data_IF_305881921380
#
_entry.id   IF_305881921380
#
_cell.length_a   1.000
_cell.length_b   1.000
_cell.length_c   1.000
_cell.angle_alpha   90.00
_cell.angle_beta   90.00
_cell.angle_gamma   90.00
#
_symmetry.space_group_name_H-M   'P 1'
#
loop_
_entity.id
_entity.type
_entity.pdbx_description
1 polymer ?
#
# COMPACT_ATOMS: atom_id res chain seq x y z
N UNK A 1 -11.03 13.56 16.19
CA UNK A 1 -12.10 12.34 16.69
C UNK A 1 -13.35 12.76 14.87
N UNK A 2 -13.61 14.04 15.35
CA UNK A 2 -14.44 14.75 14.42
C UNK A 2 -14.01 15.30 12.98
N UNK A 3 -13.16 15.44 12.94
CA UNK A 3 -12.37 16.08 11.80
C UNK A 3 -11.85 14.99 10.76
N UNK A 4 -11.24 13.66 11.07
CA UNK A 4 -10.77 12.82 9.95
C UNK A 4 -11.72 11.96 9.52
N UNK A 5 -13.70 11.75 10.26
CA UNK A 5 -13.92 11.26 9.90
C UNK A 5 -15.13 12.20 9.34
N UNK A 6 -15.21 13.24 9.41
CA UNK A 6 -15.48 14.78 8.55
C UNK A 6 -15.07 14.38 7.08
N UNK A 7 -13.58 14.30 6.71
CA UNK A 7 -12.26 14.45 5.71
C UNK A 7 -13.18 13.01 5.05
N UNK A 8 -13.08 12.45 5.37
CA UNK A 8 -13.36 10.67 5.24
C UNK A 8 -14.53 10.70 4.50
N UNK A 9 -15.66 11.01 5.56
CA UNK A 9 -17.31 11.77 4.76
C UNK A 9 -17.05 12.36 4.00
N UNK A 10 -16.50 13.48 3.65
CA UNK A 10 -16.68 14.46 2.15
C UNK A 10 -16.18 14.33 1.58
N UNK A 11 -14.60 13.44 1.54
CA UNK A 11 -14.40 12.73 0.42
C UNK A 11 -15.15 11.54 -0.45
N UNK A 12 -15.63 10.53 0.50
CA UNK A 12 -16.69 9.68 0.01
C UNK A 12 -17.98 10.31 -1.05
N UNK A 13 -18.41 11.80 -0.20
CA UNK A 13 -19.16 11.98 -0.79
C UNK A 13 -18.85 12.85 -2.00
N UNK A 14 -17.74 13.13 -2.06
CA UNK A 14 -17.08 13.64 -3.51
C UNK A 14 -16.59 12.35 -4.54
N UNK A 15 -15.70 11.63 -3.95
CA UNK A 15 -15.18 9.98 -4.73
C UNK A 15 -16.74 9.54 -5.66
N UNK A 16 -18.03 9.95 -5.21
CA UNK A 16 -19.50 9.45 -5.78
C UNK A 16 -19.55 7.92 -5.70
N UNK A 17 -18.72 7.35 -4.58
CA UNK A 17 -19.28 5.48 -4.85
C UNK A 17 -19.44 5.04 -3.61
N UNK A 18 -20.45 4.16 -3.99
CA UNK A 18 -21.12 3.42 -2.54
C UNK A 18 -20.09 2.81 -1.91
N UNK A 19 -18.83 2.87 -2.14
CA UNK A 19 -17.59 2.14 -1.51
C UNK A 19 -17.16 2.51 -0.01
N UNK A 20 -17.89 3.72 1.04
CA UNK A 20 -17.81 4.12 2.04
C UNK A 20 -17.43 2.96 2.98
N UNK A 21 -16.43 2.17 3.42
CA UNK A 21 -15.94 1.65 4.38
C UNK A 21 -15.87 1.81 5.75
N UNK A 22 -16.95 0.94 6.65
CA UNK A 22 -16.65 1.21 7.89
C UNK A 22 -15.64 0.56 8.19
N UNK A 23 -14.94 1.21 9.41
CA UNK A 23 -13.98 1.06 10.56
C UNK A 23 -14.91 -0.86 11.31
N UNK A 24 -13.52 -1.53 10.90
CA UNK A 24 -14.08 -2.07 12.36
C UNK A 24 -13.45 -1.94 13.56
N UNK A 25 -13.90 -2.82 14.78
CA UNK A 25 -13.58 -2.83 15.79
C UNK A 25 -12.35 -3.69 15.95
N UNK A 26 -10.73 -3.61 15.98
CA UNK A 26 -9.69 -4.14 16.16
C UNK A 26 -9.68 -5.22 17.16
N UNK A 27 -9.66 -6.67 16.94
CA UNK A 27 -9.60 -7.78 18.16
C UNK A 27 -8.03 -8.18 18.47
N UNK A 28 -7.59 -6.71 18.02
CA UNK A 28 -5.67 -7.40 18.93
C UNK A 28 -5.80 -5.26 18.82
N UNK A 29 -5.10 -5.49 20.26
CA UNK A 29 -4.48 -3.92 20.89
C UNK A 29 -2.51 -3.29 19.98
N UNK A 30 -2.89 -2.57 19.42
CA UNK A 30 -2.21 -2.27 19.00
C UNK A 30 -1.34 -1.14 20.27
N UNK A 31 0.36 -1.24 20.15
CA UNK A 31 0.90 -0.75 21.20
C UNK A 31 1.22 0.18 20.77
N UNK A 32 0.89 1.73 21.53
CA UNK A 32 0.96 3.13 21.12
C UNK A 32 2.87 3.14 21.23
N UNK A 33 3.24 2.60 22.42
CA UNK A 33 4.71 2.98 22.22
C UNK A 33 5.94 2.07 21.31
N UNK A 34 5.23 1.38 20.66
CA UNK A 34 5.81 0.84 19.72
C UNK A 34 5.77 1.57 18.51
N UNK A 35 4.21 2.09 18.48
CA UNK A 35 3.99 2.78 17.22
C UNK A 35 5.12 4.23 17.00
N UNK A 36 5.05 4.75 18.49
CA UNK A 36 5.46 6.21 18.11
C UNK A 36 7.47 6.19 18.22
N UNK A 37 7.78 4.55 18.43
CA UNK A 37 9.15 4.49 18.80
C UNK A 37 9.50 3.90 17.00
N UNK A 38 8.72 3.30 16.05
CA UNK A 38 9.00 3.25 14.57
C UNK A 38 8.77 4.32 14.12
N UNK A 39 7.71 5.27 14.33
CA UNK A 39 7.67 6.85 14.08
C UNK A 39 9.07 7.53 14.23
N UNK A 40 9.49 7.75 15.63
CA UNK A 40 10.67 8.55 15.44
C UNK A 40 11.90 7.61 14.70
N UNK A 41 11.64 6.65 14.45
CA UNK A 41 12.78 5.78 13.51
C UNK A 41 12.62 5.87 12.22
N UNK A 42 11.91 6.22 11.38
CA UNK A 42 11.46 6.79 10.52
C UNK A 42 11.55 7.92 10.00
N UNK A 43 11.47 9.05 11.15
CA UNK A 43 11.85 10.20 11.09
C UNK A 43 13.11 10.45 10.85
N UNK A 44 14.08 9.53 11.96
CA UNK A 44 15.59 9.76 11.92
C UNK A 44 16.21 9.33 10.56
N UNK A 45 15.56 7.53 10.22
CA UNK A 45 16.24 7.63 9.03
C UNK A 45 15.97 8.41 7.58
N UNK A 46 14.85 9.14 7.88
CA UNK A 46 14.11 10.05 6.57
C UNK A 46 15.35 11.36 6.39
N UNK A 47 16.17 11.70 7.30
CA UNK A 47 16.90 12.74 6.74
C UNK A 47 18.09 12.56 6.21
N UNK A 48 18.39 11.37 6.05
CA UNK A 48 19.78 11.10 4.72
C UNK A 48 18.82 11.16 3.59
N UNK A 49 17.65 11.34 3.14
CA UNK A 49 16.81 11.62 2.30
C UNK A 49 15.57 12.53 2.25
N UNK A 50 16.16 13.81 2.84
CA UNK A 50 15.52 15.10 2.93
C UNK A 50 14.76 15.62 4.24
N UNK A 51 13.93 14.65 4.78
CA UNK A 51 13.05 14.60 6.02
C UNK A 51 12.03 13.58 5.02
N UNK A 52 10.82 13.55 6.27
CA UNK A 52 9.91 12.35 5.85
C UNK A 52 8.89 13.23 4.41
N UNK A 53 8.65 14.48 4.57
CA UNK A 53 8.20 15.55 3.29
C UNK A 53 8.47 14.80 2.14
N UNK A 54 10.07 14.65 1.96
CA UNK A 54 10.58 14.36 0.80
C UNK A 54 9.73 12.95 0.28
N UNK A 55 9.44 11.94 1.28
CA UNK A 55 8.74 10.92 1.08
C UNK A 55 7.18 10.89 0.79
N UNK A 56 6.77 11.53 1.20
CA UNK A 56 5.45 12.26 1.48
C UNK A 56 4.88 12.93 0.08
N UNK A 57 5.72 13.93 -0.46
CA UNK A 57 5.83 13.93 -1.53
C UNK A 57 6.12 13.58 -2.75
N UNK A 58 6.80 12.37 -2.45
CA UNK A 58 7.06 11.36 -3.86
C UNK A 58 5.61 10.67 -3.57
N UNK A 59 5.14 10.11 -2.76
CA UNK A 59 3.56 9.40 -2.25
C UNK A 59 2.63 10.11 -2.88
N UNK A 60 2.63 11.66 -2.56
CA UNK A 60 1.54 12.55 -3.36
C UNK A 60 2.09 12.81 -4.83
N UNK A 61 2.60 12.28 -5.20
CA UNK A 61 3.26 12.53 -6.59
C UNK A 61 2.66 11.08 -7.27
N UNK A 62 2.81 9.94 -6.63
CA UNK A 62 2.34 9.25 -6.96
C UNK A 62 0.57 9.00 -7.18
N UNK A 63 -0.16 9.28 -5.89
CA UNK A 63 -1.65 9.68 -5.74
C UNK A 63 -1.94 10.11 -6.71
N UNK A 64 -0.97 12.07 -7.33
CA UNK A 64 -1.59 12.31 -8.37
C UNK A 64 -1.71 11.19 -9.92
N UNK A 65 -0.60 10.60 -9.79
CA UNK A 65 -0.38 9.48 -11.09
C UNK A 65 -1.80 9.27 -11.04
N UNK A 66 -2.31 8.44 -10.16
CA UNK A 66 -3.76 7.08 -10.41
C UNK A 66 -4.68 7.94 -9.75
N UNK A 67 -4.83 9.11 -9.13
CA UNK A 67 -6.15 10.06 -9.31
C UNK A 67 -6.33 10.61 -10.83
N UNK A 68 -4.98 10.80 -11.37
CA UNK A 68 -5.21 11.43 -13.13
C UNK A 68 -5.08 9.84 -13.93
N UNK A 69 -4.60 8.40 -13.55
CA UNK A 69 -5.05 7.78 -14.25
C UNK A 69 -6.48 7.23 -14.21
N UNK A 70 -7.48 7.10 -13.00
CA UNK A 70 -8.64 6.83 -12.20
C UNK A 70 -9.37 7.97 -12.02
N UNK A 71 -10.26 9.28 -12.79
CA UNK A 71 -10.96 9.65 -11.65
C UNK A 71 -11.82 9.79 -10.82
N UNK A 72 -12.15 9.98 -9.79
CA UNK A 72 -13.21 9.70 -8.76
C UNK A 72 -14.71 9.34 -9.46
N UNK A 73 -14.94 10.36 -10.83
CA UNK A 73 -16.32 9.72 -11.50
C UNK A 73 -15.88 9.55 -13.17
N UNK A 74 -15.88 8.85 -13.46
CA UNK A 74 -15.48 8.19 -15.20
C UNK A 74 -16.23 9.65 -15.80
N UNK A 75 -15.27 10.37 -16.04
CA UNK A 75 -15.82 11.40 -17.48
C UNK A 75 -16.38 10.76 -18.80
N UNK A 76 -17.70 11.32 -19.11
CA UNK A 76 -18.02 11.02 -21.00
C UNK A 76 -16.50 10.84 -21.39
N UNK A 77 -16.59 10.11 -22.52
CA UNK A 77 -15.47 9.99 -23.06
C UNK A 77 -14.14 10.21 -22.61
N UNK A 78 -14.03 9.35 -21.69
CA UNK A 78 -12.59 8.74 -20.86
C UNK A 78 -12.31 7.48 -21.48
N UNK A 79 -10.98 7.40 -21.30
CA UNK A 79 -10.10 6.11 -21.92
C UNK A 79 -8.92 5.89 -21.32
N UNK A 80 -8.62 4.78 -20.92
CA UNK A 80 -7.52 4.21 -20.44
C UNK A 80 -6.63 4.15 -21.42
N UNK A 81 -5.24 5.05 -21.49
CA UNK A 81 -4.37 4.12 -22.45
C UNK A 81 -3.93 3.63 -22.45
N UNK A 82 -2.68 2.79 -22.98
CA UNK A 82 -1.65 2.03 -22.40
C UNK A 82 -0.40 2.68 -21.79
N UNK A 83 -0.03 3.40 -22.39
CA UNK A 83 0.57 4.34 -21.89
C UNK A 83 0.44 4.45 -19.97
N UNK A 84 -0.87 4.86 -19.89
CA UNK A 84 -0.89 5.37 -18.68
C UNK A 84 -0.83 3.97 -17.75
N UNK A 85 -1.93 2.98 -18.12
CA UNK A 85 -1.53 1.95 -17.52
C UNK A 85 -0.62 1.30 -17.52
N UNK A 86 0.66 1.05 -18.08
CA UNK A 86 2.13 0.73 -18.15
C UNK A 86 2.60 1.53 -17.12
N UNK A 87 2.68 2.94 -16.87
CA UNK A 87 3.20 3.70 -15.91
C UNK A 87 2.60 3.45 -14.51
N UNK A 88 1.21 3.34 -13.88
CA UNK A 88 0.37 2.51 -12.87
C UNK A 88 1.09 1.32 -12.57
N UNK A 89 1.73 0.31 -13.67
CA UNK A 89 1.90 -0.78 -13.43
C UNK A 89 3.43 -1.09 -12.80
N UNK A 90 4.03 -0.21 -13.78
CA UNK A 90 5.15 0.27 -13.30
C UNK A 90 5.66 0.80 -12.00
N UNK A 91 4.56 1.69 -11.04
CA UNK A 91 4.64 2.23 -9.93
C UNK A 91 4.28 1.25 -9.33
N UNK A 92 4.05 0.08 -8.90
CA UNK A 92 3.08 -0.57 -8.43
C UNK A 92 4.90 -2.16 -7.92
N UNK A 93 5.88 -2.08 -6.95
CA UNK A 93 6.30 -2.64 -7.37
C UNK A 93 6.27 -4.47 -7.15
N UNK A 94 4.68 -5.08 -6.26
CA UNK A 94 5.13 -6.22 -6.29
C UNK A 94 4.27 -6.76 -7.86
N UNK A 95 4.14 -6.14 -8.62
CA UNK A 95 3.10 -6.42 -9.90
C UNK A 95 4.42 -6.45 -11.31
N UNK A 96 5.41 -5.34 -11.12
CA UNK A 96 6.23 -5.02 -12.44
C UNK A 96 7.45 -6.13 -12.87
N UNK A 97 7.50 -6.91 -12.13
CA UNK A 97 8.30 -8.35 -12.58
C UNK A 97 7.72 -9.43 -13.18
N UNK A 98 6.24 -9.17 -12.96
CA UNK A 98 5.03 -10.31 -12.69
C UNK A 98 4.43 -9.81 -14.15
N UNK A 99 4.02 -8.83 -14.79
CA UNK A 99 3.74 -8.38 -15.95
C UNK A 99 3.43 -8.91 -16.96
N UNK A 100 5.13 -9.27 -17.09
CA UNK A 100 4.91 -10.15 -18.87
C UNK A 100 3.74 -11.93 -18.41
N UNK A 101 4.30 -12.66 -17.75
CA UNK A 101 3.72 -13.65 -17.22
C UNK A 101 2.08 -13.28 -17.14
N UNK A 102 1.46 -12.22 -16.51
CA UNK A 102 0.33 -11.73 -16.22
C UNK A 102 -0.16 -11.62 -17.76
N UNK A 103 -0.07 -10.58 -18.75
CA UNK A 103 0.18 -10.39 -20.18
C UNK A 103 0.17 -11.68 -21.02
N UNK A 104 0.87 -12.58 -20.62
CA UNK A 104 1.11 -14.00 -21.46
C UNK A 104 -0.18 -14.90 -21.33
N UNK A 105 -0.69 -14.92 -19.78
CA UNK A 105 -1.68 -15.43 -19.50
C UNK A 105 -3.37 -14.83 -19.57
N UNK A 106 -3.22 -13.90 -19.77
CA UNK A 106 -4.68 -12.88 -19.88
C UNK A 106 -4.82 -12.18 -21.11
N UNK A 107 -3.97 -11.58 -21.14
CA UNK A 107 -3.61 -10.37 -22.50
C UNK A 107 -3.66 -8.98 -21.69
N UNK A 108 -2.82 -8.23 -22.08
CA UNK A 108 -3.15 -6.78 -21.99
C UNK A 108 -4.57 -5.83 -21.81
N UNK A 109 -5.35 -6.11 -23.01
CA UNK A 109 -6.75 -5.53 -22.67
C UNK A 109 -7.40 -6.07 -21.92
N UNK A 110 -7.77 -7.70 -21.71
CA UNK A 110 -8.39 -8.01 -20.29
C UNK A 110 -7.62 -7.86 -18.90
N UNK A 111 -6.20 -7.35 -19.06
CA UNK A 111 -5.46 -6.99 -17.79
C UNK A 111 -6.74 -5.31 -18.04
N UNK A 112 -6.31 -4.56 -18.97
CA UNK A 112 -6.98 -3.51 -18.53
C UNK A 112 -8.57 -2.96 -18.71
N UNK A 113 -9.17 -4.10 -19.03
CA UNK A 113 -10.45 -4.15 -18.75
C UNK A 113 -11.04 -4.19 -17.40
N UNK A 114 -9.92 -5.20 -16.73
CA UNK A 114 -10.17 -5.47 -15.11
C UNK A 114 -9.93 -4.86 -14.55
N UNK A 115 -8.89 -3.91 -14.79
CA UNK A 115 -8.83 -2.69 -13.84
C UNK A 115 -9.99 -1.32 -14.10
N UNK A 116 -10.28 -1.71 -14.98
CA UNK A 116 -11.88 -0.19 -15.43
C UNK A 116 -13.48 -1.23 -14.30
N UNK A 117 -12.61 -2.43 -14.57
CA UNK A 117 -13.89 -3.11 -13.99
C UNK A 117 -13.97 -3.11 -11.99
N UNK A 118 -12.82 -3.18 -11.95
CA UNK A 118 -11.95 -2.97 -10.40
C UNK A 118 -12.34 -1.21 -9.87
N UNK A 119 -12.18 -0.15 -10.74
CA UNK A 119 -12.44 1.11 -9.93
C UNK A 119 -13.68 1.25 -10.39
N UNK A 120 -14.47 1.38 -11.10
CA UNK A 120 -15.59 1.83 -11.98
C UNK A 120 -17.14 0.93 -12.01
N UNK A 121 -16.56 -0.59 -11.29
CA UNK A 121 -17.76 -1.49 -11.60
C UNK A 121 -18.76 -1.47 -10.60
N UNK A 122 -20.13 -2.19 -10.64
CA UNK A 122 -21.39 -1.37 -9.99
C UNK A 122 -21.15 -3.03 -8.83
N UNK A 123 -20.36 -3.59 -8.66
CA UNK A 123 -20.20 -4.57 -8.12
C UNK A 123 -20.04 -4.18 -6.62
N UNK A 124 -20.01 -4.96 -5.50
CA UNK A 124 -19.16 -5.04 -4.33
C UNK A 124 -18.11 -4.70 -4.58
N UNK A 125 -17.18 -3.80 -3.38
CA UNK A 125 -15.78 -3.81 -3.67
C UNK A 125 -15.20 -5.00 -3.20
N UNK A 126 -15.61 -6.21 -2.44
CA UNK A 126 -14.93 -7.23 -2.28
C UNK A 126 -14.93 -8.02 -3.25
N UNK A 127 -16.40 -7.88 -3.89
CA UNK A 127 -16.93 -8.69 -5.47
C UNK A 127 -15.58 -8.13 -6.76
N UNK A 128 -15.21 -6.98 -7.16
CA UNK A 128 -14.41 -6.36 -7.78
C UNK A 128 -12.91 -6.88 -7.50
N UNK A 129 -12.91 -7.15 -6.41
CA UNK A 129 -11.00 -7.19 -6.28
C UNK A 129 -11.05 -8.52 -5.98
N UNK A 130 -12.09 -9.76 -6.22
CA UNK A 130 -12.28 -10.86 -6.00
C UNK A 130 -12.12 -11.30 -7.90
N UNK A 131 -13.13 -10.69 -8.59
CA UNK A 131 -13.20 -10.26 -9.75
C UNK A 131 -11.61 -10.10 -10.79
N UNK A 132 -11.26 -9.55 -10.27
CA UNK A 132 -9.81 -8.71 -10.84
C UNK A 132 -8.88 -9.49 -10.55
N UNK A 133 -8.93 -10.19 -9.27
CA UNK A 133 -7.78 -11.35 -9.30
C UNK A 133 -8.05 -12.68 -10.09
N UNK A 134 -9.23 -12.58 -9.94
CA UNK A 134 -10.00 -14.34 -10.57
C UNK A 134 -9.00 -14.07 -12.04
N UNK A 135 -9.11 -12.64 -12.90
CA UNK A 135 -8.37 -12.76 -14.40
C UNK A 135 -7.28 -13.73 -14.05
N UNK A 136 -6.56 -13.89 -13.01
CA UNK A 136 -5.42 -14.48 -13.60
C UNK A 136 -5.58 -16.38 -12.96
N UNK A 137 -5.30 -17.25 -13.41
CA UNK A 137 -5.40 -18.54 -13.19
C UNK A 137 -4.73 -18.79 -12.01
N UNK A 138 -5.59 -19.95 -11.62
CA UNK A 138 -5.71 -20.46 -10.02
C UNK A 138 -4.10 -20.73 -10.09
N UNK A 139 -3.48 -21.83 -10.75
CA UNK A 139 -2.39 -21.90 -10.86
C UNK A 139 -1.29 -21.34 -10.23
N UNK A 140 -1.54 -20.08 -11.31
CA UNK A 140 -0.33 -19.07 -10.76
C UNK A 140 -0.46 -18.00 -9.44
N UNK A 141 -0.18 -18.95 -8.44
CA UNK A 141 -0.25 -18.02 -7.37
C UNK A 141 0.47 -16.95 -6.61
N UNK A 142 1.33 -17.01 -7.51
CA UNK A 142 2.74 -15.50 -6.95
C UNK A 142 2.27 -14.11 -7.44
N UNK A 143 1.66 -14.79 -9.65
CA UNK A 143 0.93 -13.66 -9.60
C UNK A 143 -0.60 -13.19 -9.44
N UNK A 144 -1.42 -13.99 -9.06
CA UNK A 144 -2.71 -13.51 -8.68
C UNK A 144 -2.24 -12.83 -6.84
N UNK A 145 -1.31 -13.39 -6.10
CA UNK A 145 -0.92 -12.35 -5.41
C UNK A 145 -0.65 -11.17 -5.34
N UNK A 146 0.56 -10.56 -6.59
CA UNK A 146 0.46 -9.73 -6.99
C UNK A 146 -0.62 -8.77 -7.44
N UNK A 147 -1.38 -9.33 -8.65
CA UNK A 147 -2.75 -8.71 -8.81
C UNK A 147 -3.46 -8.13 -7.67
N UNK A 148 -3.44 -9.20 -6.63
CA UNK A 148 -4.31 -8.32 -5.59
C UNK A 148 -3.67 -7.13 -4.98
N UNK A 149 -1.94 -7.03 -4.66
CA UNK A 149 -1.44 -5.89 -4.35
C UNK A 149 -1.79 -4.79 -5.07
N UNK A 150 -1.74 -5.19 -6.27
CA UNK A 150 -1.98 -4.13 -7.50
C UNK A 150 -3.36 -3.23 -7.25
N UNK A 151 -4.05 -4.39 -7.04
CA UNK A 151 -5.67 -3.60 -6.77
C UNK A 151 -6.00 -2.58 -5.70
N UNK A 152 -5.28 -3.43 -4.73
CA UNK A 152 -5.39 -2.14 -3.37
C UNK A 152 -4.64 -1.04 -3.46
N UNK A 153 -2.92 -1.27 -3.82
CA UNK A 153 -2.23 0.17 -4.41
C UNK A 153 -3.30 1.09 -5.46
N UNK A 154 -4.38 0.29 -7.05
CA UNK A 154 -4.63 1.63 -7.83
C UNK A 154 -6.36 1.75 -6.60
N UNK A 155 -6.81 1.44 -5.64
CA UNK A 155 -7.81 1.92 -4.78
C UNK A 155 -7.43 2.82 -3.80
N UNK A 156 -6.24 2.71 -3.09
CA UNK A 156 -5.89 3.45 -2.00
C UNK A 156 -4.78 4.53 -2.66
N UNK A 157 -4.09 4.92 -3.78
CA UNK A 157 -3.57 6.07 -4.11
C UNK A 157 -4.05 6.71 -5.12
N UNK A 158 -5.34 6.09 -5.47
CA UNK A 158 -6.99 6.83 -5.78
C UNK A 158 -7.38 7.70 -4.95
N UNK A 159 -7.41 7.18 -4.29
CA UNK A 159 -8.48 7.91 -2.65
C UNK A 159 -8.10 7.18 -1.58
N UNK A 160 -6.92 8.32 -0.96
CA UNK A 160 -6.42 7.66 -0.12
C UNK A 160 -6.78 7.90 1.55
N UNK A 161 -7.76 9.06 1.32
CA UNK A 161 -8.44 9.37 2.37
C UNK A 161 -10.03 8.00 3.08
N UNK A 162 -10.49 7.79 1.40
CA UNK A 162 -11.43 6.52 1.47
C UNK A 162 -11.12 5.34 1.54
N UNK A 163 -10.34 5.24 1.30
CA UNK A 163 -9.61 3.69 0.72
C UNK A 163 -8.16 3.51 1.55
N UNK A 164 -8.23 2.51 2.39
CA UNK A 164 -7.16 2.29 3.40
C UNK A 164 -5.98 1.09 2.47
N UNK A 165 -4.68 1.93 2.59
CA UNK A 165 -2.91 0.36 2.04
C UNK A 165 -3.92 -1.03 2.09
N UNK A 166 -4.44 -1.76 1.70
CA UNK A 166 -4.50 -3.47 1.85
C UNK A 166 -4.00 -4.25 1.26
N UNK A 167 -2.33 -3.82 1.14
CA UNK A 167 -1.23 -4.34 0.55
C UNK A 167 -1.17 -5.85 1.28
N UNK A 168 -0.61 -7.10 0.77
CA UNK A 168 -0.52 -8.18 1.48
C UNK A 168 0.84 -7.44 2.42
N UNK A 169 1.54 -6.92 2.55
CA UNK A 169 2.79 -6.61 3.10
C UNK A 169 2.25 -5.45 4.24
N UNK A 170 1.13 -5.07 3.87
CA UNK A 170 0.26 -4.73 5.69
C UNK A 170 0.07 -5.75 6.50
N UNK A 171 -0.85 -6.64 5.58
CA UNK A 171 -1.62 -7.48 6.29
C UNK A 171 -1.40 -8.75 5.75
N UNK A 172 -1.03 -9.81 5.51
CA UNK A 172 -1.50 -11.23 4.75
C UNK A 172 -1.98 -12.31 5.96
N UNK A 173 -2.94 -12.39 5.91
CA UNK A 173 -4.07 -13.42 7.03
C UNK A 173 -3.63 -14.72 6.74
N UNK A 174 -3.09 -15.51 5.52
CA UNK A 174 -2.76 -16.60 5.08
C UNK A 174 -1.55 -16.91 5.60
N UNK A 175 -0.46 -16.24 6.00
CA UNK A 175 0.71 -16.20 6.66
C UNK A 175 0.82 -15.37 7.60
N UNK A 176 -0.24 -15.07 8.23
CA UNK A 176 -0.34 -14.58 9.85
C UNK A 176 1.00 -13.06 10.07
N UNK A 177 1.34 -12.49 8.52
CA UNK A 177 2.47 -11.74 8.64
C UNK A 177 1.98 -10.44 8.07
N UNK A 178 3.34 -9.62 9.08
CA UNK A 178 2.78 -8.22 7.61
C UNK A 178 3.38 -6.78 8.84
N UNK A 179 3.16 -5.65 8.44
CA UNK A 179 3.04 -4.62 8.98
C UNK A 179 2.39 -4.28 10.42
N UNK A 180 1.13 -5.00 10.47
CA UNK A 180 0.14 -4.63 11.46
C UNK A 180 1.12 -5.45 12.55
N UNK A 181 1.63 -7.14 12.52
CA UNK A 181 2.23 -7.35 13.43
C UNK A 181 3.09 -7.05 14.13
N UNK A 182 3.55 -6.20 14.09
CA UNK A 182 4.73 -5.26 14.34
C UNK A 182 4.18 -4.50 15.09
N UNK A 183 3.55 -3.89 15.37
CA UNK A 183 2.41 -3.23 16.56
C UNK A 183 1.82 -3.88 17.52
N UNK A 184 2.01 -4.78 17.68
CA UNK A 184 1.68 -5.69 18.98
C UNK A 184 2.47 -6.33 19.97
N UNK A 185 2.30 -6.01 21.12
CA UNK A 185 3.25 -6.21 21.88
C UNK A 185 3.46 -7.35 22.39
N UNK A 186 4.40 -8.08 22.40
CA UNK A 186 4.83 -10.00 22.70
C UNK A 186 4.56 -10.54 20.59
N UNK A 187 4.49 -10.04 19.59
CA UNK A 187 3.67 -10.77 18.36
C UNK A 187 4.52 -12.12 18.60
N UNK A 188 5.66 -12.24 18.79
CA UNK A 188 6.70 -13.71 18.66
C UNK A 188 5.97 -14.77 19.30
N UNK A 189 5.54 -14.47 20.41
CA UNK A 189 4.69 -15.14 21.52
C UNK A 189 3.46 -15.45 21.09
N UNK A 190 2.51 -15.01 20.17
CA UNK A 190 1.01 -15.15 20.24
C UNK A 190 1.13 -17.01 19.05
N UNK A 191 0.41 -17.15 19.24
CA UNK A 191 -0.21 -18.79 18.26
C UNK A 191 -0.86 -18.16 17.38
N UNK A 192 -1.66 -17.35 17.39
CA UNK A 192 -2.60 -16.58 16.18
C UNK A 192 -2.66 -15.01 16.32
N UNK A 193 -3.03 -14.25 15.64
CA UNK A 193 -3.49 -13.06 15.34
C UNK A 193 -4.71 -12.68 14.84
N UNK A 194 -5.65 -12.19 15.23
CA UNK A 194 -6.89 -12.19 14.77
C UNK A 194 -7.37 -11.07 13.92
N UNK A 195 -6.15 -11.26 13.19
CA UNK A 195 -6.43 -9.97 11.85
C UNK A 195 -6.98 -10.60 10.88
N UNK A 196 -8.23 -10.50 10.46
CA UNK A 196 -8.97 -10.99 8.98
C UNK A 196 -7.83 -9.72 7.87
N UNK A 197 -8.39 -10.21 6.75
CA UNK A 197 -8.15 -9.68 4.94
C UNK A 197 -9.26 -8.40 5.17
N UNK A 198 -10.24 -8.23 5.62
CA UNK A 198 -11.71 -7.39 5.19
C UNK A 198 -11.29 -5.77 5.32
N UNK A 199 -11.73 -5.13 4.24
CA UNK A 199 -11.87 -3.83 3.75
C UNK A 199 -11.29 -3.07 5.71
N UNK A 200 -12.88 -3.32 6.12
CA UNK A 200 -12.85 -2.73 7.74
C UNK A 200 -12.08 -2.58 8.53
N UNK A 201 -11.06 -4.25 8.87
CA UNK A 201 -10.17 -4.60 9.59
C UNK A 201 -8.62 -3.41 8.78
N UNK A 202 -8.37 -3.26 7.44
CA UNK A 202 -7.75 -2.40 7.60
C UNK A 202 -7.76 -0.74 7.69
N UNK A 203 -9.07 -0.29 7.70
CA UNK A 203 -9.58 0.57 7.93
C UNK A 203 -10.05 1.10 9.88
N UNK A 204 -10.33 -0.01 10.12
CA UNK A 204 -9.96 0.27 11.84
C UNK A 204 -8.49 0.25 12.13
N UNK A 205 -7.84 -0.38 11.28
CA UNK A 205 -6.15 -0.09 11.81
C UNK A 205 -5.71 1.36 11.35
N UNK A 206 -6.20 1.87 10.35
CA UNK A 206 -5.75 3.23 9.67
C UNK A 206 -6.54 4.23 10.78
N UNK A 207 -7.82 4.38 11.21
CA UNK A 207 -7.98 5.24 12.29
C UNK A 207 -7.50 4.79 13.50
N UNK A 208 -6.96 4.10 13.70
CA UNK A 208 -5.94 3.67 15.20
C UNK A 208 -4.53 4.56 14.84
N UNK A 209 -4.20 4.44 13.85
CA UNK A 209 -3.28 4.89 13.29
C UNK A 209 -3.23 7.23 13.46
N UNK A 210 -4.30 7.20 12.29
CA UNK A 210 -4.45 8.41 12.39
C UNK A 210 -4.67 8.92 13.68
N UNK A 211 -5.61 8.14 14.91
CA UNK A 211 -5.25 8.82 16.30
C UNK A 211 -4.31 8.76 16.68
N UNK A 212 -3.59 8.12 16.83
CA UNK A 212 -2.02 8.10 17.35
C UNK A 212 -1.34 9.09 16.73
N UNK A 213 -1.51 9.55 15.44
CA UNK A 213 -0.30 10.51 14.68
C UNK A 213 -1.25 11.88 15.24
N UNK A 214 -2.51 12.00 15.33
CA UNK A 214 -3.18 13.35 15.93
C UNK A 214 -2.74 13.69 17.13
N UNK A 215 -2.38 12.78 18.21
CA UNK A 215 -1.90 12.76 19.46
C UNK A 215 -0.40 13.26 19.51
N UNK A 216 0.23 13.08 18.45
CA UNK A 216 1.53 12.97 18.18
C UNK A 216 1.52 14.26 17.64
N UNK A 217 0.46 15.25 17.28
CA UNK A 217 0.81 16.74 16.84
C UNK A 217 0.70 16.66 15.14
N UNK A 218 0.37 15.36 14.32
CA UNK A 218 0.46 15.09 13.04
C UNK A 218 -1.00 15.08 12.82
N UNK A 219 -1.45 16.47 11.37
CA UNK A 219 -2.62 16.79 10.83
C UNK A 219 -2.47 16.88 9.38
N UNK A 220 -1.31 16.85 8.63
CA UNK A 220 -1.22 17.17 7.57
C UNK A 220 -0.71 15.59 6.65
N UNK A 221 -0.99 15.53 5.53
CA UNK A 221 -0.91 14.08 4.99
C UNK A 221 -0.69 12.97 5.62
N UNK A 222 -1.77 12.59 6.47
CA UNK A 222 -2.18 11.64 7.46
C UNK A 222 -1.72 10.19 6.83
N UNK A 223 -2.97 10.01 5.70
CA UNK A 223 -2.77 8.73 5.01
C UNK A 223 -1.27 8.24 4.58
N UNK A 224 -0.69 9.17 4.17
CA UNK A 224 0.74 9.05 3.68
C UNK A 224 1.85 8.49 4.68
N UNK A 225 1.48 9.22 5.75
CA UNK A 225 2.59 8.90 7.00
C UNK A 225 2.06 7.72 7.94
N UNK A 226 0.50 7.40 7.34
CA UNK A 226 0.22 5.89 7.82
C UNK A 226 1.16 5.02 7.19
N UNK A 227 1.13 5.19 6.07
CA UNK A 227 1.80 3.95 4.71
C UNK A 227 3.13 3.89 4.92
N UNK A 228 4.09 5.42 5.25
CA UNK A 228 5.28 5.08 5.61
C UNK A 228 5.94 4.30 6.90
N UNK A 229 4.69 4.40 8.43
CA UNK A 229 4.85 4.17 9.49
C UNK A 229 4.96 2.75 8.76
N UNK A 230 3.07 1.81 8.52
CA UNK A 230 3.46 0.57 7.84
C UNK A 230 4.35 0.12 7.26
N UNK A 231 5.24 0.47 6.30
CA UNK A 231 6.21 0.47 5.67
C UNK A 231 7.59 0.28 6.38
N UNK A 232 7.60 1.14 7.04
CA UNK A 232 9.04 0.82 8.20
C UNK A 232 8.92 -0.16 9.09
N UNK A 233 7.75 -0.74 9.49
CA UNK A 233 7.04 -1.74 10.75
C UNK A 233 7.42 -2.83 9.60
N UNK A 234 7.00 -3.21 8.36
CA UNK A 234 7.34 -4.36 7.12
C UNK A 234 9.07 -4.59 7.34
N UNK A 235 9.52 -2.98 7.11
CA UNK A 235 11.03 -3.66 6.90
C UNK A 235 11.81 -3.64 8.53
N UNK A 236 11.50 -3.47 9.17
CA UNK A 236 11.85 -4.31 10.16
C UNK A 236 11.30 -5.73 11.00
N UNK A 237 10.47 -5.74 10.38
CA UNK A 237 10.01 -7.55 10.55
C UNK A 237 10.91 -8.05 9.44
N UNK A 238 10.62 -7.83 8.16
CA UNK A 238 11.86 -8.54 7.30
C UNK A 238 13.62 -8.81 7.29
N UNK A 239 13.88 -7.41 8.00
CA UNK A 239 15.13 -7.35 8.85
C UNK A 239 15.45 -8.31 9.99
N UNK A 240 14.51 -8.08 10.84
CA UNK A 240 14.40 -9.49 12.02
C UNK A 240 14.37 -11.22 11.54
N UNK A 241 13.45 -11.37 10.61
CA UNK A 241 13.35 -12.31 9.72
C UNK A 241 14.26 -13.04 9.03
N UNK A 242 15.09 -12.30 8.14
CA UNK A 242 16.36 -12.22 7.76
C UNK A 242 17.97 -12.58 8.40
N UNK A 243 17.79 -12.10 9.93
CA UNK A 243 18.86 -11.46 10.33
C UNK A 243 18.80 -13.10 11.42
N UNK A 244 17.33 -13.64 11.68
CA UNK A 244 17.31 -14.60 12.48
C UNK A 244 17.54 -16.04 12.02
N UNK A 245 17.60 -16.20 10.33
CA UNK A 245 17.89 -17.19 9.09
C UNK A 245 19.43 -17.39 8.98
N UNK A 246 20.18 -16.24 9.25
CA UNK A 246 22.07 -16.26 9.39
C UNK A 246 21.78 -15.86 7.75
N UNK A 247 21.09 -15.64 7.14
CA UNK A 247 21.01 -15.01 5.46
C UNK A 247 21.92 -13.63 5.45
N UNK A 248 22.34 -12.95 6.43
CA UNK A 248 22.66 -11.68 6.48
C UNK A 248 23.87 -11.07 5.19
N UNK A 249 24.53 -12.09 4.98
CA UNK A 249 25.44 -12.03 4.05
C UNK A 249 25.19 -12.59 2.21
N UNK A 250 24.46 -13.57 2.57
CA UNK A 250 24.82 -14.44 0.99
C UNK A 250 23.93 -13.13 -0.31
N UNK A 251 22.84 -12.68 0.45
CA UNK A 251 22.12 -12.22 -0.66
C UNK A 251 22.03 -10.30 -0.63
N UNK A 252 23.30 -9.90 0.22
CA UNK A 252 22.50 -8.44 0.75
C UNK A 252 23.79 -7.63 0.99
N UNK A 253 25.04 -7.70 0.23
CA UNK A 253 25.85 -7.29 0.33
C UNK A 253 25.86 -5.68 1.04
N UNK A 254 27.23 -4.96 1.32
CA UNK A 254 27.76 -4.39 1.92
C UNK A 254 26.94 -3.09 2.07
N UNK A 255 25.93 -2.48 2.77
CA UNK A 255 25.32 -0.96 3.05
C UNK A 255 24.22 -0.62 2.77
N UNK A 256 22.94 -1.37 2.81
CA UNK A 256 21.11 -1.08 2.81
C UNK A 256 21.15 0.21 3.10
N UNK A 257 21.15 1.22 2.70
CA UNK A 257 19.76 2.04 3.79
C UNK A 257 18.50 1.97 3.82
N UNK A 258 18.44 2.37 5.35
CA UNK A 258 17.56 1.51 6.52
C UNK A 258 16.10 1.95 5.87
N UNK A 259 15.95 2.25 4.65
CA UNK A 259 14.51 2.86 4.32
C UNK A 259 14.81 2.50 2.50
N UNK A 260 15.21 1.75 2.06
CA UNK A 260 15.50 1.14 0.65
C UNK A 260 14.42 0.58 0.58
N UNK A 261 14.16 -0.93 1.35
CA UNK A 261 12.72 -1.78 1.41
C UNK A 261 11.51 -0.94 1.17
N UNK A 262 11.79 -0.01 2.34
CA UNK A 262 10.64 1.03 2.58
C UNK A 262 9.91 1.54 1.28
N UNK A 263 11.35 2.40 0.37
CA UNK A 263 10.98 3.06 -0.81
C UNK A 263 10.28 2.24 -1.87
N UNK A 264 11.16 1.23 -2.23
CA UNK A 264 10.61 -0.18 -2.88
C UNK A 264 9.26 -0.56 -2.82
N UNK A 265 8.53 -0.84 -1.88
CA UNK A 265 7.20 -1.76 -1.12
C UNK A 265 6.52 0.02 -2.19
N UNK A 266 6.57 1.16 -1.56
CA UNK A 266 5.95 1.87 -1.89
C UNK A 266 6.00 2.41 -3.49
N UNK A 267 7.00 2.16 -4.32
CA UNK A 267 7.03 2.38 -5.24
C UNK A 267 7.33 4.16 -5.30
N UNK A 268 8.63 4.60 -4.58
CA UNK A 268 8.54 5.53 -4.44
C UNK A 268 9.93 6.36 -4.90
N UNK A 269 10.57 7.26 -5.30
CA UNK A 269 12.01 8.04 -5.58
C UNK A 269 11.83 9.44 -4.65
N UNK A 270 12.51 9.05 -3.51
CA UNK A 270 12.87 10.67 -3.06
C UNK A 270 13.91 11.07 -3.86
N UNK A 271 14.81 10.33 -4.57
CA UNK A 271 15.30 11.41 -5.34
C UNK A 271 15.66 12.20 -6.46
N UNK A 272 14.56 11.87 -6.55
CA UNK A 272 13.64 12.88 -7.95
C UNK A 272 12.62 13.23 -7.88
N UNK A 273 12.05 13.17 -6.92
CA UNK A 273 10.99 13.54 -6.09
C UNK A 273 9.43 12.86 -6.86
N UNK A 274 9.70 11.87 -7.89
CA UNK A 274 8.91 11.30 -8.88
C UNK A 274 8.52 9.94 -8.03
N UNK A 275 7.33 9.25 -8.53
CA UNK A 275 6.93 8.16 -8.57
C UNK A 275 7.64 7.37 -9.60
N UNK A 276 8.23 6.07 -9.42
CA UNK A 276 9.47 5.61 -10.09
C UNK A 276 8.91 5.05 -11.13
N UNK A 277 9.55 6.27 -12.33
CA UNK A 277 8.83 6.07 -13.74
C UNK A 277 9.88 6.80 -14.78
N UNK A 278 10.46 5.42 -14.72
CA UNK A 278 11.23 5.20 -16.51
C UNK A 278 11.82 3.58 -16.19
N UNK A 279 11.62 2.70 -17.00
CA UNK A 279 12.60 1.48 -17.01
C UNK A 279 13.28 1.56 -18.26
N UNK A 280 14.66 2.06 -17.15
CA UNK A 280 15.89 2.10 -17.48
C UNK A 280 16.80 2.93 -17.44
N UNK A 281 16.82 3.52 -15.70
CA UNK A 281 17.66 3.69 -15.14
C UNK A 281 17.94 2.53 -13.87
N UNK A 282 19.12 2.38 -13.19
CA UNK A 282 19.41 1.28 -12.85
C UNK A 282 19.61 1.67 -11.20
N UNK A 283 18.65 1.08 -10.51
CA UNK A 283 18.30 0.69 -9.45
C UNK A 283 19.85 0.92 -8.59
N UNK A 284 20.01 1.99 -7.94
CA UNK A 284 21.01 1.96 -6.52
C UNK A 284 21.24 0.61 -6.45
N UNK A 285 22.59 -0.11 -6.64
CA UNK A 285 22.90 -1.44 -6.22
C UNK A 285 23.48 -1.16 -4.65
#
# INVERSE_FOLDING_TARGET
MLWYKKQADATAQQSGGDDAIVPAELAVDFDRSIAESKLNALLEQSKDVGGVENLIESLNAKCLLFGAAFPAKRPSGWSLTQETLDAVYAAVFQVRRKLGAIHAAIGAQALGDGVVDLVYGDKSLQDRLLGFVSLVPEEMKKERRAMRDLAAEILHFRDPEGMPLMTRWVWDEATASGALREFIRGNDGLPEIPIDNRAETFEGARVWFAEMLAEAGFYRDVPMLIDLLLAQAYSDYVKAMSSGLGMVQAEFGQSHHPLELLIKLLGVDPATGRGIGKAGEPTLH
#
